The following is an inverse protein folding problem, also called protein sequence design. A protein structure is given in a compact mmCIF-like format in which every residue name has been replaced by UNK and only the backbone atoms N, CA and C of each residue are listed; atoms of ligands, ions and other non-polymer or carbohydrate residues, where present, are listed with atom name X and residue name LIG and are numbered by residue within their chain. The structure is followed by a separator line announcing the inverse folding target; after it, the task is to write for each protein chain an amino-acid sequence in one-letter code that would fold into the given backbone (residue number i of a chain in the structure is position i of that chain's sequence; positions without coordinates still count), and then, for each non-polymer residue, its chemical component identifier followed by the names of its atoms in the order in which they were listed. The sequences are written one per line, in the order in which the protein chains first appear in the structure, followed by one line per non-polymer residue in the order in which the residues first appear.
data_IF_660381617008
#
_entry.id   IF_660381617008
#
_cell.length_a   1.000
_cell.length_b   1.000
_cell.length_c   1.000
_cell.angle_alpha   90.00
_cell.angle_beta   90.00
_cell.angle_gamma   90.00
#
_symmetry.space_group_name_H-M   'P 1'
#
loop_
_entity.id
_entity.type
_entity.pdbx_description
1 polymer ?
#
# COMPACT_ATOMS: atom_id res chain seq x y z
N UNK A 1 -43.35 -31.71 26.25
CA UNK A 1 -41.60 -31.89 26.26
C UNK A 1 -41.21 -31.56 25.28
N UNK A 2 -40.44 -31.02 24.68
CA UNK A 2 -39.44 -31.33 23.46
C UNK A 2 -38.10 -32.18 23.65
N UNK A 3 -37.77 -33.19 23.04
CA UNK A 3 -36.59 -34.30 23.00
C UNK A 3 -35.61 -33.78 22.09
N UNK A 4 -34.58 -33.20 22.93
CA UNK A 4 -33.32 -32.53 21.96
C UNK A 4 -32.96 -33.79 21.03
N UNK A 5 -32.40 -34.89 21.55
CA UNK A 5 -32.16 -36.18 21.09
C UNK A 5 -32.45 -36.63 19.84
N UNK A 6 -34.01 -36.40 19.77
CA UNK A 6 -34.74 -36.49 18.63
C UNK A 6 -35.30 -35.49 17.77
N UNK A 7 -35.33 -34.49 18.26
CA UNK A 7 -36.00 -33.14 17.13
C UNK A 7 -37.31 -32.75 17.52
N UNK A 8 -38.38 -33.66 18.20
CA UNK A 8 -39.40 -33.87 18.12
C UNK A 8 -40.07 -33.74 19.39
N UNK A 9 -41.24 -33.26 19.34
CA UNK A 9 -42.25 -32.60 20.59
C UNK A 9 -42.67 -34.17 21.28
N UNK A 10 -42.42 -34.13 22.25
CA UNK A 10 -43.32 -35.95 23.28
C UNK A 10 -43.78 -35.30 24.61
N UNK A 11 -44.95 -36.34 24.81
CA UNK A 11 -45.76 -35.90 26.31
C UNK A 11 -45.06 -36.63 27.41
N UNK A 12 -45.44 -36.77 28.07
CA UNK A 12 -45.46 -37.44 29.51
C UNK A 12 -45.23 -38.75 29.61
N UNK A 13 -45.74 -39.29 28.76
CA UNK A 13 -46.40 -41.07 28.81
C UNK A 13 -45.24 -41.44 28.09
N UNK A 14 -44.51 -40.61 26.62
CA UNK A 14 -43.49 -40.86 26.18
C UNK A 14 -42.21 -40.75 27.06
N UNK A 15 -42.37 -39.94 27.96
CA UNK A 15 -40.71 -39.66 28.63
C UNK A 15 -40.62 -40.98 29.54
N UNK A 16 -41.90 -41.22 30.39
CA UNK A 16 -41.66 -41.99 31.40
C UNK A 16 -41.68 -43.48 31.25
N UNK A 17 -42.43 -44.07 29.94
CA UNK A 17 -42.64 -45.36 29.89
C UNK A 17 -42.15 -46.00 28.58
N UNK A 18 -41.64 -44.60 27.62
CA UNK A 18 -41.69 -44.74 26.62
C UNK A 18 -39.86 -44.31 25.90
N UNK A 19 -39.51 -44.54 24.67
CA UNK A 19 -38.58 -44.83 24.21
C UNK A 19 -37.32 -43.62 24.07
N UNK A 20 -38.14 -42.51 25.22
CA UNK A 20 -37.51 -40.91 25.34
C UNK A 20 -37.05 -40.85 27.09
N UNK A 21 -36.96 -41.82 27.89
CA UNK A 21 -37.13 -41.75 29.36
C UNK A 21 -34.88 -41.34 29.56
N UNK A 22 -34.23 -41.51 28.59
CA UNK A 22 -33.08 -41.31 28.83
C UNK A 22 -32.54 -40.43 28.18
N UNK A 23 -33.27 -39.49 26.86
CA UNK A 23 -32.97 -38.32 26.07
C UNK A 23 -33.27 -37.73 27.13
N UNK A 24 -32.30 -36.14 26.72
CA UNK A 24 -32.42 -34.66 27.00
C UNK A 24 -33.86 -33.90 26.62
N UNK A 25 -34.98 -33.54 27.31
CA UNK A 25 -35.83 -32.98 27.51
C UNK A 25 -35.74 -31.53 28.05
N UNK A 26 -36.08 -30.08 26.93
CA UNK A 26 -36.34 -29.03 27.37
C UNK A 26 -37.63 -28.69 27.05
N UNK A 27 -38.36 -27.58 27.78
CA UNK A 27 -39.57 -27.23 27.52
C UNK A 27 -39.36 -26.30 26.51
N UNK A 28 -41.09 -26.84 26.02
CA UNK A 28 -41.53 -26.86 24.64
C UNK A 28 -41.53 -25.32 24.15
N UNK A 29 -42.05 -24.52 24.76
CA UNK A 29 -41.91 -22.75 24.53
C UNK A 29 -40.36 -21.92 24.34
N UNK A 30 -39.57 -23.22 25.49
CA UNK A 30 -38.47 -22.35 24.96
C UNK A 30 -37.35 -22.72 23.80
N UNK A 31 -37.61 -24.38 23.13
CA UNK A 31 -37.43 -24.72 21.95
C UNK A 31 -37.77 -24.15 21.37
N UNK A 32 -39.40 -23.35 20.98
CA UNK A 32 -39.83 -23.13 20.29
C UNK A 32 -39.07 -21.58 19.89
N UNK A 33 -39.04 -20.59 20.79
CA UNK A 33 -38.01 -19.19 20.96
C UNK A 33 -36.96 -19.60 20.58
N UNK A 34 -36.02 -20.77 20.52
CA UNK A 34 -34.68 -20.76 20.33
C UNK A 34 -34.82 -21.08 18.45
N UNK A 35 -35.54 -21.83 18.11
CA UNK A 35 -35.84 -22.53 17.03
C UNK A 35 -36.16 -21.20 16.11
N UNK A 36 -37.34 -20.48 16.26
CA UNK A 36 -37.86 -19.60 15.89
C UNK A 36 -36.66 -18.57 15.92
N UNK A 37 -35.34 -18.33 16.66
CA UNK A 37 -34.38 -17.22 17.12
C UNK A 37 -33.86 -17.64 15.75
N UNK A 38 -33.34 -18.98 15.83
CA UNK A 38 -32.39 -19.43 14.33
C UNK A 38 -32.79 -19.44 13.18
N UNK A 39 -34.21 -19.71 13.06
CA UNK A 39 -34.82 -19.16 11.69
C UNK A 39 -34.54 -18.56 10.98
N UNK A 40 -35.07 -16.77 12.26
CA UNK A 40 -35.13 -15.66 11.85
C UNK A 40 -33.44 -15.03 11.53
N UNK A 41 -32.80 -15.40 12.46
CA UNK A 41 -30.99 -15.43 11.88
C UNK A 41 -30.31 -15.86 10.75
N UNK A 42 -31.21 -17.20 10.60
CA UNK A 42 -30.71 -17.82 8.86
C UNK A 42 -31.16 -17.01 8.03
N UNK A 43 -32.24 -16.88 8.18
CA UNK A 43 -33.36 -15.80 6.81
C UNK A 43 -32.82 -14.28 6.81
N UNK A 44 -32.27 -13.84 8.08
CA UNK A 44 -31.61 -12.43 7.41
C UNK A 44 -30.70 -12.66 6.94
N UNK A 45 -29.69 -13.68 7.30
CA UNK A 45 -28.19 -14.01 6.89
C UNK A 45 -28.17 -14.47 5.28
N UNK A 46 -29.53 -15.46 4.90
CA UNK A 46 -30.15 -15.31 3.30
C UNK A 46 -30.54 -13.94 2.51
N UNK A 47 -31.14 -13.26 3.21
CA UNK A 47 -31.54 -11.78 2.70
C UNK A 47 -30.48 -10.91 2.50
N UNK A 48 -29.12 -10.98 3.26
CA UNK A 48 -27.76 -10.10 3.26
C UNK A 48 -27.02 -10.74 1.93
N UNK A 49 -26.91 -12.18 2.26
CA UNK A 49 -26.55 -12.81 0.95
C UNK A 49 -27.05 -12.59 -0.34
N UNK A 50 -28.23 -12.34 -0.09
CA UNK A 50 -28.94 -12.51 -1.45
C UNK A 50 -28.72 -10.40 -2.34
N UNK A 51 -29.27 -9.62 -0.91
CA UNK A 51 -28.26 -8.47 -0.94
C UNK A 51 -26.74 -7.94 -1.91
N UNK A 52 -25.86 -8.80 -1.43
CA UNK A 52 -24.77 -8.73 -1.67
C UNK A 52 -24.54 -8.95 -2.94
N UNK A 53 -25.41 -10.13 -3.32
CA UNK A 53 -25.33 -11.16 -4.96
C UNK A 53 -25.91 -9.95 -5.58
N UNK A 54 -26.49 -8.91 -5.34
CA UNK A 54 -27.40 -8.15 -5.91
C UNK A 54 -26.43 -7.30 -6.64
N UNK A 55 -25.64 -6.13 -5.10
CA UNK A 55 -24.68 -5.71 -5.71
C UNK A 55 -23.76 -5.85 -6.79
N UNK A 56 -23.41 -7.00 -6.21
CA UNK A 56 -22.07 -7.71 -7.21
C UNK A 56 -22.58 -7.92 -8.88
N UNK A 57 -23.94 -8.15 -9.12
CA UNK A 57 -24.75 -7.98 -10.30
C UNK A 57 -25.06 -6.72 -11.02
N UNK A 58 -24.88 -5.81 -9.95
CA UNK A 58 -24.98 -4.43 -10.66
C UNK A 58 -23.39 -4.49 -10.87
N UNK A 59 -22.39 -4.24 -10.12
CA UNK A 59 -20.88 -4.05 -10.79
C UNK A 59 -20.61 -5.07 -11.72
N UNK A 60 -20.80 -5.94 -12.16
CA UNK A 60 -20.36 -6.70 -13.45
C UNK A 60 -21.15 -5.78 -14.37
N UNK A 61 -22.62 -5.63 -14.36
CA UNK A 61 -23.36 -4.64 -15.06
C UNK A 61 -22.25 -3.70 -15.79
N UNK A 62 -21.77 -2.55 -14.46
CA UNK A 62 -21.18 -1.48 -14.64
C UNK A 62 -19.74 -1.76 -15.46
N UNK A 63 -19.07 -3.07 -15.14
CA UNK A 63 -17.91 -3.52 -15.71
C UNK A 63 -18.28 -3.63 -17.33
N UNK A 64 -19.32 -4.36 -17.62
CA UNK A 64 -19.78 -5.07 -18.72
C UNK A 64 -19.88 -3.80 -19.89
N UNK A 65 -20.65 -2.40 -18.97
CA UNK A 65 -20.60 -1.29 -20.05
C UNK A 65 -19.63 -0.69 -19.95
N UNK A 66 -18.24 -0.49 -19.06
CA UNK A 66 -17.92 0.01 -19.21
C UNK A 66 -16.24 -0.44 -20.46
N UNK A 67 -16.65 -1.86 -20.44
CA UNK A 67 -15.60 -2.58 -21.85
C UNK A 67 -16.94 -2.32 -22.92
N UNK A 68 -17.82 -2.29 -23.35
CA UNK A 68 -18.71 -1.74 -24.49
C UNK A 68 -18.25 -0.20 -24.80
N UNK A 69 -18.05 0.46 -23.70
CA UNK A 69 -17.94 2.13 -23.86
C UNK A 69 -16.88 1.93 -24.37
N UNK A 70 -15.48 1.62 -24.40
CA UNK A 70 -14.18 1.61 -24.06
C UNK A 70 -14.07 0.83 -25.55
N UNK A 71 -14.61 0.01 -25.70
CA UNK A 71 -14.07 -1.01 -27.25
C UNK A 71 -14.98 0.38 -28.15
N UNK A 72 -16.15 0.58 -28.03
CA UNK A 72 -16.52 1.98 -29.02
C UNK A 72 -15.62 2.89 -29.36
N UNK A 73 -14.41 3.43 -28.36
CA UNK A 73 -13.66 4.49 -28.54
C UNK A 73 -12.30 3.84 -29.16
N UNK A 74 -12.10 2.65 -28.84
CA UNK A 74 -10.71 1.92 -29.37
C UNK A 74 -10.94 1.71 -31.06
N UNK A 75 -12.41 1.53 -30.69
CA UNK A 75 -12.72 1.12 -32.59
C UNK A 75 -12.57 2.41 -33.33
N UNK A 76 -13.12 3.37 -32.98
CA UNK A 76 -13.21 5.10 -33.17
C UNK A 76 -11.65 5.70 -33.32
N UNK A 77 -10.95 5.33 -32.29
CA UNK A 77 -9.66 5.81 -32.39
C UNK A 77 -8.67 4.80 -33.35
N UNK A 78 -8.94 3.71 -33.45
CA UNK A 78 -7.86 2.87 -34.75
C UNK A 78 -8.82 3.60 -35.52
N UNK A 79 -9.62 3.93 -36.44
CA UNK A 79 -10.66 4.03 -37.46
C UNK A 79 -9.79 5.03 -38.03
N UNK A 80 -10.04 6.22 -36.89
CA UNK A 80 -9.05 7.60 -37.04
C UNK A 80 -7.55 7.45 -37.33
N UNK A 81 -7.14 7.04 -36.66
CA UNK A 81 -5.35 6.45 -37.16
C UNK A 81 -5.45 5.51 -38.02
N UNK A 82 -6.23 4.85 -38.85
CA UNK A 82 -6.20 3.93 -40.26
C UNK A 82 -5.98 5.11 -41.16
N UNK A 83 -7.53 6.24 -41.08
CA UNK A 83 -7.71 6.94 -41.96
C UNK A 83 -6.52 8.10 -42.10
N UNK A 84 -5.82 8.56 -40.98
CA UNK A 84 -5.04 9.46 -40.75
C UNK A 84 -3.55 9.13 -41.46
N UNK A 85 -3.35 7.57 -41.60
CA UNK A 85 -2.09 6.96 -42.30
C UNK A 85 -2.87 6.83 -43.81
N UNK A 86 -3.87 6.64 -44.52
CA UNK A 86 -4.69 6.43 -45.75
C UNK A 86 -4.36 8.29 -46.30
N UNK A 87 -4.31 8.74 -45.66
CA UNK A 87 -4.35 10.04 -45.81
C UNK A 87 -3.22 10.96 -46.31
N UNK A 88 -2.07 10.57 -45.17
CA UNK A 88 -0.61 10.78 -45.11
C UNK A 88 -0.27 10.00 -46.34
N UNK A 89 -0.28 9.08 -46.76
CA UNK A 89 -0.04 7.83 -47.65
C UNK A 89 -0.38 8.66 -49.20
N UNK A 90 -1.86 9.42 -49.35
CA UNK A 90 -2.50 9.92 -49.99
C UNK A 90 -1.58 11.41 -50.40
N UNK A 91 -1.36 11.94 -49.64
CA UNK A 91 -0.79 13.24 -49.98
C UNK A 91 0.90 12.84 -50.48
N UNK A 92 1.26 12.25 -49.95
CA UNK A 92 2.57 11.55 -50.13
C UNK A 92 2.87 11.19 -51.58
N UNK A 93 1.25 10.23 -52.33
CA UNK A 93 1.90 9.90 -53.62
C UNK A 93 1.21 11.10 -54.19
N UNK A 94 0.31 12.18 -54.22
CA UNK A 94 0.20 12.98 -55.05
C UNK A 94 1.21 13.99 -54.99
N UNK A 95 2.10 14.05 -54.07
CA UNK A 95 3.67 15.03 -54.09
C UNK A 95 4.77 14.12 -55.16
N UNK A 96 4.79 12.84 -55.11
CA UNK A 96 5.61 12.51 -56.10
C UNK A 96 4.88 11.85 -57.48
N UNK A 97 3.59 11.99 -57.52
CA UNK A 97 2.92 12.14 -59.00
C UNK A 97 2.78 13.75 -59.35
N UNK A 98 3.67 14.70 -58.96
CA UNK A 98 3.79 15.53 -58.85
C UNK A 98 5.02 16.06 -60.01
N UNK A 99 5.84 15.12 -58.81
CA UNK A 99 7.60 15.34 -59.76
C UNK A 99 7.56 14.60 -60.56
N UNK A 100 6.93 13.66 -60.85
CA UNK A 100 6.89 12.82 -61.83
C UNK A 100 6.34 12.93 -62.99
N UNK A 101 5.71 14.06 -63.01
CA UNK A 101 4.63 15.01 -64.38
C UNK A 101 5.76 16.17 -64.49
N UNK A 102 6.19 16.77 -63.65
CA UNK A 102 7.19 17.72 -63.91
C UNK A 102 8.43 17.33 -64.64
N UNK A 103 8.99 16.37 -64.29
CA UNK A 103 10.08 15.66 -64.70
C UNK A 103 9.37 14.61 -66.43
N UNK A 104 8.80 14.54 -66.47
CA UNK A 104 7.59 14.48 -67.88
C UNK A 104 7.84 15.35 -68.84
N UNK A 105 6.86 16.75 -68.23
CA UNK A 105 6.92 17.80 -68.91
C UNK A 105 8.54 18.66 -69.62
N UNK A 106 9.06 18.50 -68.15
CA UNK A 106 11.13 19.27 -68.57
C UNK A 106 11.15 18.72 -69.71
N UNK A 107 11.15 17.12 -70.12
CA UNK A 107 11.95 16.15 -70.57
C UNK A 107 11.42 15.99 -72.62
N UNK A 108 9.68 16.23 -72.22
CA UNK A 108 8.57 16.69 -73.85
C UNK A 108 9.60 18.05 -73.98
N UNK A 109 8.99 18.84 -73.45
CA UNK A 109 9.95 20.38 -73.91
C UNK A 109 11.58 20.32 -74.39
N UNK A 110 12.26 19.39 -73.56
CA UNK A 110 13.73 19.11 -74.38
C UNK A 110 13.41 18.55 -76.12
N UNK A 111 12.67 17.79 -75.73
CA UNK A 111 12.21 16.70 -77.24
C UNK A 111 11.84 18.04 -78.14
N UNK A 112 10.96 18.45 -77.50
CA UNK A 112 10.83 19.53 -78.68
C UNK A 112 11.58 20.63 -79.37
N UNK A 113 12.28 21.11 -78.51
CA UNK A 113 13.36 21.98 -78.85
C UNK A 113 14.32 21.41 -79.54
N UNK A 114 14.74 19.89 -79.31
CA UNK A 114 15.59 19.41 -80.14
C UNK A 114 14.75 18.85 -81.45
N UNK A 115 13.72 18.59 -81.66
CA UNK A 115 12.43 18.50 -82.70
C UNK A 115 12.91 19.94 -83.97
N UNK A 116 12.35 21.01 -83.04
CA UNK A 116 12.55 22.19 -83.90
C UNK A 116 13.83 22.66 -84.49
N UNK A 117 15.26 22.49 -83.57
CA UNK A 117 16.26 22.78 -83.95
C UNK A 117 16.96 21.70 -85.50
N UNK A 118 16.30 20.59 -85.12
CA UNK A 118 16.66 19.56 -86.40
C UNK A 118 15.74 19.76 -87.06
N UNK A 119 14.83 20.23 -87.52
CA UNK A 119 14.01 20.69 -88.67
C UNK A 119 14.31 22.09 -89.26
N UNK A 120 14.60 23.18 -88.47
CA UNK A 120 15.58 24.08 -88.83
C UNK A 120 16.54 23.95 -89.49
N UNK A 121 17.36 22.87 -88.94
CA UNK A 121 18.81 22.69 -89.64
C UNK A 121 18.46 22.08 -90.68
N UNK A 122 17.65 21.06 -91.06
CA UNK A 122 17.50 20.35 -92.44
C UNK A 122 17.09 21.33 -93.14
N UNK A 123 16.48 22.50 -93.11
CA UNK A 123 15.83 23.19 -93.82
C UNK A 123 17.04 23.91 -94.65
N UNK A 124 18.06 24.09 -93.51
CA UNK A 124 19.85 25.05 -94.21
C UNK A 124 20.46 23.56 -94.86
N UNK A 125 19.75 22.17 -95.06
CA UNK A 125 20.86 21.16 -95.62
C UNK A 125 20.91 20.87 -97.17
N UNK A 126 19.47 21.70 -97.79
CA UNK A 126 19.18 22.09 -98.98
C UNK A 126 20.32 22.76 -99.59
N UNK A 127 21.16 23.64 -99.20
CA UNK A 127 22.29 23.82 -99.44
C UNK A 127 23.57 23.39 -99.65
N UNK A 128 23.62 21.46 -99.69
CA UNK A 128 24.83 21.42 -100.26
C UNK A 128 25.50 19.97 -98.88
N UNK A 129 25.48 20.08 -97.53
CA UNK A 129 25.95 19.67 -96.49
C UNK A 129 25.69 18.39 -96.65
N UNK A 130 25.74 17.29 -96.96
CA UNK A 130 25.05 15.54 -96.80
C UNK A 130 25.65 14.92 -95.33
N UNK A 131 25.92 15.58 -94.19
CA UNK A 131 26.19 14.50 -93.02
C UNK A 131 25.12 15.22 -91.90
N UNK A 132 24.94 14.30 -90.97
CA UNK A 132 23.34 14.63 -89.79
C UNK A 132 25.25 14.94 -88.69
N UNK A 133 24.89 16.32 -88.38
CA UNK A 133 26.01 16.55 -86.92
C UNK A 133 25.08 16.55 -85.34
N UNK A 134 23.90 15.92 -85.34
CA UNK A 134 23.30 15.53 -83.92
C UNK A 134 23.42 13.59 -84.45
N UNK A 135 24.20 13.52 -82.76
CA UNK A 135 23.97 11.86 -82.11
C UNK A 135 22.48 11.50 -82.33
N UNK A 136 21.96 10.71 -82.37
CA UNK A 136 20.82 9.84 -82.15
C UNK A 136 20.21 9.25 -81.10
N UNK A 137 21.58 9.44 -79.63
CA UNK A 137 21.58 8.77 -78.82
C UNK A 137 21.25 9.63 -77.83
N UNK A 138 19.67 10.11 -77.67
CA UNK A 138 19.47 10.33 -76.35
C UNK A 138 18.22 9.98 -75.98
N UNK A 139 18.55 9.52 -74.12
CA UNK A 139 17.83 8.83 -73.34
C UNK A 139 16.74 9.40 -72.71
N UNK A 140 15.55 9.50 -73.10
CA UNK A 140 14.44 10.37 -72.37
C UNK A 140 13.62 9.66 -71.24
N UNK A 141 14.53 8.31 -70.86
CA UNK A 141 13.14 7.29 -70.04
C UNK A 141 13.76 8.17 -68.73
N UNK A 142 12.43 7.64 -67.84
CA UNK A 142 11.57 8.18 -66.74
C UNK A 142 12.87 7.68 -65.38
N UNK A 143 13.68 8.36 -65.15
CA UNK A 143 14.14 7.36 -64.10
C UNK A 143 13.43 7.31 -62.78
N UNK A 144 13.41 6.01 -62.06
CA UNK A 144 12.43 5.42 -61.14
C UNK A 144 13.60 5.05 -59.93
N UNK A 145 14.65 5.40 -59.62
CA UNK A 145 15.60 4.99 -58.76
C UNK A 145 15.04 5.95 -57.51
N UNK A 146 15.49 7.41 -57.65
CA UNK A 146 15.06 8.55 -56.47
C UNK A 146 13.63 8.33 -56.32
N UNK A 147 12.76 7.67 -56.68
CA UNK A 147 11.35 7.27 -56.41
C UNK A 147 11.54 6.32 -55.47
N UNK A 148 11.42 4.92 -55.75
CA UNK A 148 12.51 3.53 -54.95
C UNK A 148 12.60 4.16 -53.97
N UNK A 149 13.84 4.49 -53.51
CA UNK A 149 15.16 5.27 -52.60
C UNK A 149 13.90 6.16 -51.47
N UNK A 150 13.10 7.41 -52.24
CA UNK A 150 12.08 8.11 -51.48
C UNK A 150 11.07 7.56 -50.65
N UNK A 151 10.47 5.99 -51.52
CA UNK A 151 9.88 4.98 -50.69
C UNK A 151 10.24 4.33 -49.58
N UNK A 152 11.53 3.50 -49.87
CA UNK A 152 12.32 3.08 -49.04
C UNK A 152 12.81 3.59 -47.91
N UNK A 153 12.94 5.26 -47.89
CA UNK A 153 13.23 5.75 -46.61
C UNK A 153 11.97 6.56 -46.03
N UNK A 154 10.96 5.92 -46.55
CA UNK A 154 9.26 6.04 -45.47
C UNK A 154 9.57 6.18 -44.13
N UNK A 155 9.95 6.91 -42.82
CA UNK A 155 9.85 6.31 -41.55
C UNK A 155 8.38 6.93 -41.50
N UNK A 156 7.66 5.91 -40.27
CA UNK A 156 6.23 6.66 -39.99
C UNK A 156 6.65 6.71 -38.28
N UNK A 157 7.07 7.75 -38.37
CA UNK A 157 7.58 8.45 -37.31
C UNK A 157 6.42 9.28 -36.05
N UNK A 158 5.06 8.62 -36.40
CA UNK A 158 4.29 9.13 -36.01
C UNK A 158 3.70 7.65 -35.09
N UNK A 159 4.22 6.61 -35.17
CA UNK A 159 3.63 5.63 -34.39
C UNK A 159 4.78 5.47 -33.04
N UNK A 160 5.67 6.10 -32.87
CA UNK A 160 6.25 5.58 -31.21
C UNK A 160 5.00 6.26 -30.12
N UNK A 161 4.89 5.05 -29.58
CA UNK A 161 3.98 4.88 -28.83
C UNK A 161 4.35 5.71 -27.36
N UNK A 162 4.06 6.52 -26.60
CA UNK A 162 5.21 8.01 -26.25
C UNK A 162 5.12 6.94 -24.26
N UNK A 163 6.15 7.73 -23.81
CA UNK A 163 5.94 7.11 -22.61
C UNK A 163 4.47 8.11 -21.58
N UNK A 164 4.07 6.95 -20.59
CA UNK A 164 2.87 7.53 -20.23
C UNK A 164 2.95 8.92 -19.25
N UNK A 165 2.01 9.90 -19.34
CA UNK A 165 1.82 11.20 -18.54
C UNK A 165 2.34 11.08 -17.68
N UNK A 166 2.18 12.32 -16.73
CA UNK A 166 2.49 12.39 -15.69
C UNK A 166 0.93 12.32 -14.73
N UNK A 167 1.31 11.43 -14.20
CA UNK A 167 0.13 10.31 -12.67
C UNK A 167 0.05 11.95 -11.69
N UNK A 168 -1.28 12.00 -11.39
CA UNK A 168 -2.09 12.81 -10.56
C UNK A 168 -2.28 12.59 -9.34
N UNK A 169 -2.10 12.71 -8.32
CA UNK A 169 -1.82 12.21 -7.09
C UNK A 169 -3.48 12.95 -6.35
N UNK A 170 -4.29 11.91 -5.78
CA UNK A 170 -5.69 12.28 -5.22
C UNK A 170 -5.79 12.57 -4.13
N UNK A 171 -4.94 13.96 -3.43
CA UNK A 171 -4.86 14.30 -2.13
C UNK A 171 -5.98 13.74 -1.06
N UNK A 172 -7.11 13.98 -1.15
CA UNK A 172 -8.87 13.83 -1.01
C UNK A 172 -9.19 11.86 -0.81
N UNK A 173 -7.90 11.56 -1.40
CA UNK A 173 -8.14 10.27 -0.78
C UNK A 173 -7.16 9.41 -0.25
N UNK A 174 -5.62 10.50 0.02
CA UNK A 174 -4.59 10.38 1.01
C UNK A 174 -4.75 10.50 2.73
N UNK A 175 -4.14 9.34 3.36
CA UNK A 175 -4.51 9.52 4.43
C UNK A 175 -3.11 8.96 5.32
N UNK A 176 -3.09 9.22 6.72
CA UNK A 176 -2.33 9.29 7.18
C UNK A 176 -2.87 8.47 9.12
N UNK A 177 -2.41 7.22 9.05
CA UNK A 177 -2.61 6.50 9.95
C UNK A 177 -1.74 5.68 10.84
N UNK A 178 -1.73 5.91 12.12
CA UNK A 178 -0.47 5.89 12.81
C UNK A 178 0.73 6.08 12.25
N UNK A 179 1.52 4.88 12.10
CA UNK A 179 3.04 4.98 11.02
C UNK A 179 2.61 4.40 9.91
N UNK A 180 1.42 4.68 8.97
CA UNK A 180 1.04 4.31 7.87
C UNK A 180 0.57 5.50 6.74
N UNK A 181 1.06 5.45 5.85
CA UNK A 181 0.55 6.31 4.75
C UNK A 181 -0.29 5.42 3.39
N UNK A 182 -1.46 5.80 3.52
CA UNK A 182 -2.12 5.38 1.86
C UNK A 182 -2.14 6.96 0.91
N UNK A 183 -1.76 6.26 -0.26
CA UNK A 183 -1.34 7.26 -1.23
C UNK A 183 -2.55 6.46 -2.42
N UNK A 184 -2.99 7.63 -3.25
CA UNK A 184 -3.57 7.35 -4.54
C UNK A 184 -3.68 8.48 -5.43
N UNK A 185 -3.84 7.78 -6.70
CA UNK A 185 -3.16 8.81 -8.03
C UNK A 185 -4.75 8.03 -8.72
N UNK A 186 -4.08 8.65 -10.10
CA UNK A 186 -5.02 8.33 -11.26
C UNK A 186 -4.20 9.04 -12.56
N UNK A 187 -4.65 8.37 -13.70
CA UNK A 187 -4.22 9.49 -14.88
C UNK A 187 -5.13 10.38 -15.16
N UNK A 188 -4.02 11.03 -15.95
CA UNK A 188 -5.60 12.20 -16.27
C UNK A 188 -6.49 11.84 -17.40
N UNK A 189 -7.77 11.99 -17.45
CA UNK A 189 -8.49 12.38 -18.39
C UNK A 189 -7.98 12.23 -20.07
N UNK A 190 -8.68 11.39 -20.89
CA UNK A 190 -8.04 11.35 -22.09
C UNK A 190 -6.96 10.79 -22.48
N UNK A 191 -6.12 10.18 -21.52
CA UNK A 191 -4.87 9.60 -22.00
C UNK A 191 -5.07 8.50 -22.85
N UNK A 192 -4.49 8.52 -23.65
CA UNK A 192 -4.51 7.74 -24.97
C UNK A 192 -3.11 6.98 -25.17
N UNK A 193 -2.46 6.65 -24.01
CA UNK A 193 -1.41 5.99 -24.01
C UNK A 193 -1.77 4.94 -22.99
N UNK A 194 -1.41 3.59 -23.70
CA UNK A 194 -1.66 2.45 -22.36
C UNK A 194 -0.77 2.29 -21.23
N UNK A 195 -1.21 2.92 -20.48
CA UNK A 195 -0.21 2.48 -18.73
C UNK A 195 -0.14 0.57 -18.34
N UNK A 196 1.04 0.44 -18.37
CA UNK A 196 0.91 -0.79 -17.65
C UNK A 196 1.30 -1.25 -16.38
N UNK A 197 1.60 0.14 -15.90
CA UNK A 197 1.97 0.32 -14.35
C UNK A 197 2.32 1.58 -13.65
N UNK A 198 2.38 1.55 -12.64
CA UNK A 198 2.87 2.70 -11.36
C UNK A 198 4.05 2.27 -11.31
N UNK A 199 4.86 3.40 -10.55
CA UNK A 199 6.33 3.18 -9.53
C UNK A 199 5.65 4.33 -8.77
N UNK A 200 5.67 4.12 -7.10
CA UNK A 200 5.68 5.11 -6.25
C UNK A 200 6.92 5.19 -5.28
N UNK A 201 7.69 6.06 -5.48
CA UNK A 201 8.61 6.55 -4.40
C UNK A 201 8.77 7.81 -3.62
N UNK A 202 9.41 7.01 -2.19
CA UNK A 202 8.83 7.40 -1.01
C UNK A 202 10.12 7.82 -0.47
N UNK A 203 10.91 9.27 0.10
CA UNK A 203 11.81 9.17 0.86
C UNK A 203 12.14 8.42 2.23
N UNK A 204 12.82 8.97 2.64
CA UNK A 204 13.14 8.23 4.52
C UNK A 204 12.92 8.91 5.14
N UNK A 205 11.77 10.39 4.94
CA UNK A 205 11.51 10.81 5.83
C UNK A 205 12.41 12.20 6.98
N UNK A 206 13.72 12.19 6.55
CA UNK A 206 14.89 13.21 6.79
C UNK A 206 14.96 14.02 5.59
N UNK A 207 15.03 14.18 4.73
CA UNK A 207 15.14 14.88 3.35
C UNK A 207 16.60 14.35 2.77
N UNK A 208 16.26 12.52 2.34
CA UNK A 208 17.33 11.67 2.02
C UNK A 208 16.82 11.26 0.38
N UNK A 209 16.82 9.95 0.10
CA UNK A 209 16.90 9.71 -1.51
C UNK A 209 16.02 8.83 -1.11
N UNK A 210 14.25 8.94 -2.42
CA UNK A 210 13.34 8.59 -2.69
C UNK A 210 13.99 7.05 -3.09
N UNK A 211 12.56 6.56 -2.71
CA UNK A 211 13.01 4.62 -2.91
C UNK A 211 11.95 3.90 -3.73
N UNK A 212 11.93 2.95 -4.23
CA UNK A 212 10.92 2.84 -4.67
C UNK A 212 10.23 1.36 -3.74
N UNK A 213 8.90 2.30 -3.23
CA UNK A 213 8.19 2.04 -2.31
C UNK A 213 6.92 0.81 -2.88
N UNK A 214 6.32 0.88 -3.88
CA UNK A 214 5.48 0.17 -5.13
C UNK A 214 5.90 0.01 -6.89
N UNK A 215 5.98 -0.77 -6.74
CA UNK A 215 5.67 -1.39 -8.47
C UNK A 215 4.17 -2.30 -9.14
N UNK A 216 3.44 -1.59 -9.75
CA UNK A 216 1.86 -2.29 -9.87
C UNK A 216 1.35 -1.06 -10.52
N UNK A 217 0.22 -2.15 -11.24
CA UNK A 217 -1.08 -1.39 -11.93
C UNK A 217 -1.90 -0.70 -10.65
N UNK A 218 -1.83 -0.83 -9.71
CA UNK A 218 -3.36 -0.38 -8.45
C UNK A 218 -2.66 1.15 -8.16
N UNK A 219 -3.88 1.60 -8.74
CA UNK A 219 -3.46 2.57 -8.40
C UNK A 219 -3.76 4.25 -6.84
N UNK A 220 -4.19 2.77 -5.87
CA UNK A 220 -4.19 3.10 -3.99
C UNK A 220 -3.26 2.28 -3.69
N UNK A 221 -2.25 2.50 -2.64
CA UNK A 221 -1.33 2.07 -1.96
C UNK A 221 -0.68 2.33 -0.89
N UNK A 222 -0.46 1.27 0.36
CA UNK A 222 -0.79 1.80 1.61
C UNK A 222 0.57 1.71 1.95
N UNK A 223 1.66 1.98 2.60
CA UNK A 223 3.06 1.49 2.83
C UNK A 223 2.53 1.99 4.61
N UNK A 224 3.12 0.77 4.66
CA UNK A 224 2.83 0.57 6.40
C UNK A 224 4.74 0.68 7.14
N UNK A 225 4.79 0.59 8.63
CA UNK A 225 6.26 0.57 9.01
C UNK A 225 6.90 1.66 9.12
N UNK A 226 6.34 2.92 8.86
CA UNK A 226 6.99 4.00 8.42
C UNK A 226 7.49 4.79 9.98
N UNK A 227 8.30 5.30 10.27
CA UNK A 227 8.94 5.95 11.44
C UNK A 227 7.60 7.41 12.25
N UNK A 228 7.58 7.34 13.39
CA UNK A 228 6.82 8.31 14.36
C UNK A 228 7.25 9.56 13.77
N UNK A 229 6.15 10.40 14.00
CA UNK A 229 6.25 11.94 13.74
C UNK A 229 7.09 12.01 12.25
N UNK A 230 7.04 11.87 11.52
CA UNK A 230 8.34 12.06 10.77
C UNK A 230 7.47 12.65 9.10
N UNK A 231 8.44 13.45 8.68
CA UNK A 231 7.50 13.60 7.75
C UNK A 231 8.14 13.16 6.25
N UNK A 232 7.33 12.87 5.18
CA UNK A 232 7.75 12.21 3.98
C UNK A 232 7.43 12.71 2.82
N UNK A 233 7.83 12.68 1.74
CA UNK A 233 7.90 12.91 0.61
C UNK A 233 7.62 11.48 -0.40
N UNK A 234 6.62 12.20 -1.30
CA UNK A 234 6.41 11.03 -1.72
C UNK A 234 5.79 11.42 -3.79
N UNK A 235 6.12 10.55 -4.73
CA UNK A 235 5.69 10.88 -5.99
C UNK A 235 5.50 9.40 -7.03
N UNK A 236 4.92 10.01 -7.85
CA UNK A 236 4.98 8.44 -8.54
C UNK A 236 4.93 8.91 -9.72
N UNK A 237 5.33 8.05 -10.98
CA UNK A 237 5.48 7.73 -12.19
C UNK A 237 4.48 6.59 -12.76
N UNK A 238 4.30 7.00 -14.05
CA UNK A 238 3.69 5.75 -14.81
C UNK A 238 4.81 5.19 -15.78
N UNK A 239 4.38 4.00 -16.18
CA UNK A 239 5.17 3.26 -17.04
C UNK A 239 4.73 2.13 -18.21
N UNK A 240 5.20 1.92 -19.82
CA UNK A 240 4.42 0.96 -20.54
C UNK A 240 5.58 0.88 -21.44
N UNK A 241 5.43 -0.28 -22.30
CA UNK A 241 6.20 -0.54 -23.23
C UNK A 241 7.44 0.27 -24.24
N UNK A 242 7.21 1.63 -24.10
CA UNK A 242 7.70 2.38 -24.61
C UNK A 242 8.75 3.35 -23.72
N UNK A 243 8.42 2.72 -22.12
CA UNK A 243 9.49 3.57 -21.30
C UNK A 243 8.97 4.20 -20.14
N UNK A 244 9.42 4.90 -19.29
CA UNK A 244 8.71 5.52 -17.95
C UNK A 244 8.54 6.59 -18.01
N UNK A 245 7.49 7.13 -17.83
CA UNK A 245 7.24 8.43 -17.56
C UNK A 245 7.41 9.60 -16.58
N UNK A 246 7.55 11.08 -16.52
CA UNK A 246 7.60 11.98 -15.73
C UNK A 246 7.22 11.28 -14.16
N UNK A 247 7.54 11.76 -13.62
CA UNK A 247 7.00 12.36 -11.90
C UNK A 247 5.96 12.82 -11.78
N UNK A 248 4.74 12.43 -10.90
CA UNK A 248 4.04 13.90 -10.19
C UNK A 248 4.53 14.71 -9.46
N UNK A 249 3.73 15.77 -9.09
CA UNK A 249 4.50 16.64 -8.23
C UNK A 249 4.11 16.04 -6.90
N UNK A 250 5.37 16.33 -6.05
CA UNK A 250 5.95 15.65 -4.84
C UNK A 250 4.70 16.02 -3.88
N UNK A 251 3.77 14.85 -2.88
CA UNK A 251 3.23 15.20 -1.63
C UNK A 251 3.96 15.04 -0.42
N UNK A 252 3.78 15.78 0.35
CA UNK A 252 4.17 15.97 2.18
C UNK A 252 3.48 15.96 3.01
N UNK A 253 3.63 14.47 3.90
CA UNK A 253 2.64 13.38 4.74
C UNK A 253 3.46 13.42 5.93
N UNK A 254 2.35 13.74 6.97
CA UNK A 254 3.06 13.40 8.38
C UNK A 254 2.44 12.53 9.20
N UNK A 255 3.48 11.37 9.47
CA UNK A 255 2.90 10.27 10.72
C UNK A 255 2.52 10.83 11.60
N UNK A 256 1.51 9.64 12.54
CA UNK A 256 0.91 10.74 14.17
C UNK A 256 2.17 10.68 14.87
N UNK A 257 2.52 12.13 15.59
CA UNK A 257 3.30 12.14 17.20
C UNK A 257 2.81 11.30 18.14
N UNK A 258 1.36 10.13 17.89
CA UNK A 258 1.57 9.81 19.01
C UNK A 258 1.33 8.00 18.25
N UNK A 259 2.07 6.94 19.35
CA UNK A 259 2.49 5.68 18.18
C UNK A 259 1.31 5.42 19.40
N UNK A 260 0.01 4.62 18.37
CA UNK A 260 -0.43 3.52 19.35
C UNK A 260 -0.38 2.26 19.22
N UNK A 261 -0.12 1.55 20.01
CA UNK A 261 0.04 0.38 19.77
C UNK A 261 -0.98 -0.43 20.84
N UNK A 262 -1.41 -1.80 20.38
CA UNK A 262 -1.76 -2.91 21.37
C UNK A 262 -0.76 -4.45 20.97
N UNK A 263 -1.48 -5.40 21.60
CA UNK A 263 -0.49 -6.51 21.78
C UNK A 263 -0.61 -7.17 20.73
N UNK A 264 0.29 -7.36 20.13
CA UNK A 264 0.56 -7.91 18.66
C UNK A 264 0.13 -10.33 19.49
N UNK A 265 -1.47 -10.62 18.25
CA UNK A 265 -1.79 -11.63 19.24
C UNK A 265 -0.47 -12.51 17.99
N UNK A 266 -0.08 -12.05 17.16
CA UNK A 266 0.87 -12.95 16.07
C UNK A 266 2.60 -12.81 16.71
N UNK A 267 3.11 -12.11 17.91
CA UNK A 267 4.38 -12.17 19.01
C UNK A 267 3.64 -13.16 19.95
N UNK A 268 2.76 -13.38 20.28
CA UNK A 268 1.99 -13.61 21.42
C UNK A 268 2.35 -14.97 21.87
N UNK A 269 3.29 -15.66 23.06
CA UNK A 269 3.51 -16.85 23.50
C UNK A 269 2.08 -17.51 23.66
N UNK A 270 1.42 -18.87 23.16
CA UNK A 270 0.63 -19.43 23.10
C UNK A 270 -0.11 -19.52 24.69
N UNK A 271 0.18 -19.67 25.70
CA UNK A 271 -0.55 -19.63 26.81
C UNK A 271 -0.94 -17.76 27.50
N UNK A 272 -0.34 -16.93 26.74
CA UNK A 272 -0.94 -14.97 26.77
C UNK A 272 -2.06 -15.39 26.08
N UNK A 273 -2.72 -14.77 27.12
CA UNK A 273 -4.41 -14.25 26.67
C UNK A 273 -4.64 -12.96 26.18
N UNK A 274 -4.61 -12.41 25.24
CA UNK A 274 -5.24 -11.36 24.94
C UNK A 274 -6.83 -11.31 24.63
N UNK A 275 -7.30 -9.79 25.53
CA UNK A 275 -8.46 -9.82 25.55
C UNK A 275 -8.79 -7.56 25.09
N UNK A 276 -10.17 -7.64 25.24
CA UNK A 276 -10.51 -6.20 24.90
C UNK A 276 -9.61 -5.38 23.75
N UNK A 277 -10.01 -5.94 22.48
CA UNK A 277 -9.26 -5.68 21.37
C UNK A 277 -7.80 -5.33 21.17
N UNK A 278 -7.22 -6.44 21.80
CA UNK A 278 -5.76 -6.98 22.17
C UNK A 278 -4.72 -5.64 23.12
N UNK A 279 -6.19 -4.82 23.80
CA UNK A 279 -5.94 -3.96 24.82
C UNK A 279 -5.35 -4.59 26.31
N UNK A 280 -5.76 -5.67 26.46
CA UNK A 280 -5.64 -6.45 27.85
C UNK A 280 -4.51 -7.42 27.99
N UNK A 281 -3.43 -7.72 28.25
CA UNK A 281 -2.36 -9.14 28.37
C UNK A 281 -2.78 -9.72 29.84
N UNK A 282 -2.63 -11.19 29.86
CA UNK A 282 -2.54 -11.94 30.89
C UNK A 282 -2.52 -13.57 30.48
N UNK A 283 -2.15 -14.39 31.41
CA UNK A 283 -1.26 -15.44 30.58
C UNK A 283 -1.97 -16.66 31.83
N UNK A 284 -1.55 -17.72 30.37
CA UNK A 284 -2.66 -19.21 31.74
C UNK A 284 -2.13 -19.80 32.58
N UNK A 285 -0.39 -19.66 31.79
CA UNK A 285 0.78 -20.23 32.66
C UNK A 285 1.24 -20.10 34.06
N UNK A 286 1.43 -20.57 35.19
CA UNK A 286 2.50 -20.11 36.24
C UNK A 286 3.57 -19.58 36.00
N UNK A 287 4.21 -19.86 34.50
CA UNK A 287 5.81 -19.35 34.65
C UNK A 287 5.59 -17.76 33.56
N UNK A 288 6.58 -17.31 33.16
CA UNK A 288 6.75 -15.79 32.92
C UNK A 288 6.42 -16.09 31.28
N UNK A 289 5.47 -15.36 30.55
CA UNK A 289 5.97 -15.52 28.66
C UNK A 289 5.54 -13.90 28.53
N UNK A 290 6.12 -14.02 27.27
CA UNK A 290 6.41 -12.80 26.66
C UNK A 290 5.31 -12.91 25.47
N UNK A 291 4.86 -11.02 25.55
CA UNK A 291 4.55 -10.51 24.75
C UNK A 291 4.94 -9.49 24.37
N UNK A 292 4.53 -8.92 22.74
CA UNK A 292 5.00 -7.62 22.13
C UNK A 292 4.15 -7.05 21.50
N UNK A 293 4.41 -5.38 21.33
CA UNK A 293 3.33 -3.95 21.07
C UNK A 293 3.50 -4.61 19.66
N UNK A 294 2.55 -3.99 19.15
CA UNK A 294 2.11 -3.83 17.02
C UNK A 294 3.23 -3.02 17.13
N UNK A 295 3.87 -1.68 17.19
CA UNK A 295 4.38 -0.88 17.50
C UNK A 295 5.93 -1.69 17.37
N UNK A 296 6.87 -0.85 16.60
CA UNK A 296 8.61 -0.85 16.43
C UNK A 296 8.95 0.55 16.18
N UNK A 297 10.25 0.71 17.21
CA UNK A 297 10.62 1.85 17.04
C UNK A 297 11.95 1.74 16.64
N UNK A 298 12.94 2.60 16.24
CA UNK A 298 14.25 2.77 15.74
C UNK A 298 14.64 3.91 15.26
N UNK A 299 14.07 5.23 16.31
CA UNK A 299 14.45 6.44 15.88
C UNK A 299 13.54 7.65 17.44
N UNK A 300 13.80 8.47 17.61
CA UNK A 300 13.74 9.30 18.19
C UNK A 300 13.25 9.12 19.71
N UNK A 301 12.44 9.65 20.50
CA UNK A 301 12.56 9.67 21.97
C UNK A 301 10.87 9.18 22.20
N UNK A 302 10.01 7.94 22.86
CA UNK A 302 9.09 7.16 23.21
C UNK A 302 8.99 7.24 24.44
N UNK A 303 7.44 7.10 24.92
CA UNK A 303 7.16 6.92 26.34
C UNK A 303 5.83 6.20 26.75
N UNK A 304 5.52 5.07 27.26
CA UNK A 304 4.73 4.58 27.39
C UNK A 304 4.30 3.82 29.05
N UNK A 305 2.89 4.07 28.86
CA UNK A 305 2.75 3.41 30.69
C UNK A 305 1.52 2.20 29.95
N UNK A 306 1.98 0.88 31.41
CA UNK A 306 1.20 -0.04 30.92
C UNK A 306 0.95 0.39 32.98
N UNK A 307 -0.76 -0.20 32.51
CA UNK A 307 -1.98 -0.24 34.47
C UNK A 307 -1.31 -1.51 34.06
N UNK A 308 -1.79 -2.11 35.71
CA UNK A 308 -1.53 -3.30 36.42
C UNK A 308 -3.00 -3.13 37.32
N UNK A 309 -3.68 -3.94 35.96
CA UNK A 309 -5.01 -4.29 36.72
C UNK A 309 -5.35 -5.52 37.86
N UNK A 310 -4.39 -6.20 37.87
CA UNK A 310 -4.60 -7.61 38.50
C UNK A 310 -2.96 -7.38 39.04
N UNK A 311 -2.90 -7.98 40.19
CA UNK A 311 -1.81 -8.28 40.57
C UNK A 311 -1.98 -9.52 42.02
N UNK A 312 -2.14 -10.46 41.98
CA UNK A 312 -2.20 -11.72 43.19
C UNK A 312 -1.39 -12.31 43.67
N UNK A 313 -0.90 -12.76 44.75
CA UNK A 313 0.31 -14.04 44.39
C UNK A 313 1.85 -13.31 44.66
N UNK A 314 2.04 -12.20 44.55
CA UNK A 314 3.40 -11.31 44.49
C UNK A 314 4.11 -11.72 43.20
N UNK A 315 3.69 -12.00 42.11
CA UNK A 315 4.73 -12.13 41.33
C UNK A 315 5.41 -11.35 40.66
N UNK A 316 6.52 -11.41 39.81
CA UNK A 316 7.86 -10.47 39.31
C UNK A 316 7.69 -10.16 37.99
N UNK A 317 6.57 -9.81 37.33
CA UNK A 317 6.19 -9.13 36.04
C UNK A 317 7.56 -8.05 35.48
N UNK A 318 8.20 -8.52 34.08
CA UNK A 318 8.98 -7.56 33.74
C UNK A 318 8.24 -6.98 32.73
N UNK A 319 9.12 -5.28 32.70
CA UNK A 319 8.84 -4.22 31.58
C UNK A 319 9.60 -3.87 30.53
N UNK A 320 9.35 -3.62 29.36
CA UNK A 320 10.71 -2.96 28.35
C UNK A 320 10.68 -2.76 27.03
N UNK A 321 11.32 -3.25 26.58
CA UNK A 321 11.97 -3.63 24.90
C UNK A 321 12.09 -4.84 24.34
N UNK A 322 12.15 -5.13 23.24
CA UNK A 322 12.60 -6.42 23.01
C UNK A 322 12.55 -6.25 21.80
N UNK A 323 13.46 -7.06 20.59
CA UNK A 323 13.87 -7.67 19.57
C UNK A 323 12.66 -8.40 19.02
N UNK A 324 12.26 -8.27 17.91
CA UNK A 324 11.14 -9.53 17.16
C UNK A 324 11.24 -10.96 17.75
N UNK A 325 12.76 -11.05 17.53
CA UNK A 325 13.08 -12.65 17.83
C UNK A 325 13.33 -13.09 18.73
N UNK A 326 12.99 -12.25 20.13
CA UNK A 326 12.92 -12.69 21.17
C UNK A 326 12.78 -14.00 21.80
N UNK A 327 12.72 -14.88 22.71
CA UNK A 327 12.68 -15.97 23.40
C UNK A 327 11.33 -15.77 24.38
N UNK A 328 10.10 -16.23 23.80
CA UNK A 328 9.21 -16.13 24.19
C UNK A 328 8.82 -16.91 25.52
N UNK A 329 9.28 -18.66 25.91
CA UNK A 329 8.98 -19.61 26.69
C UNK A 329 9.79 -19.09 28.47
N UNK A 330 10.17 -17.86 28.64
CA UNK A 330 10.38 -16.85 29.48
C UNK A 330 10.71 -15.62 30.15
N UNK A 331 11.01 -15.32 31.24
CA UNK A 331 11.01 -13.92 31.71
C UNK A 331 11.77 -13.18 31.00
N UNK A 332 11.09 -11.87 30.46
CA UNK A 332 12.06 -10.82 29.33
C UNK A 332 12.88 -10.14 30.60
N UNK A 333 13.80 -10.13 29.54
CA UNK A 333 15.54 -9.62 30.14
C UNK A 333 16.17 -11.02 29.74
N UNK A 334 15.73 -12.39 30.65
CA UNK A 334 16.84 -13.23 30.47
C UNK A 334 17.46 -13.87 29.13
N UNK A 335 16.99 -13.06 28.05
CA UNK A 335 17.95 -13.65 26.78
C UNK A 335 18.72 -11.95 26.53
N UNK A 336 19.75 -12.54 25.20
CA UNK A 336 20.25 -11.43 24.77
C UNK A 336 19.40 -9.97 23.48
N UNK A 337 18.08 -10.12 23.31
CA UNK A 337 17.50 -9.47 22.56
C UNK A 337 16.23 -8.78 23.58
N UNK A 338 16.17 -8.85 24.73
CA UNK A 338 15.17 -7.63 25.70
C UNK A 338 16.11 -7.08 26.72
N UNK A 339 15.22 -6.00 27.17
CA UNK A 339 16.14 -4.82 28.42
C UNK A 339 14.97 -4.53 29.14
N UNK A 340 14.89 -4.92 30.28
CA UNK A 340 13.58 -5.08 30.97
C UNK A 340 14.02 -4.88 32.27
N UNK A 341 13.24 -4.28 32.96
CA UNK A 341 12.89 -3.89 34.20
C UNK A 341 11.79 -4.90 34.98
N UNK A 342 12.03 -5.89 35.90
CA UNK A 342 10.90 -7.24 36.71
C UNK A 342 11.08 -6.17 37.93
N UNK A 343 9.92 -6.65 38.76
CA UNK A 343 9.35 -5.42 39.64
C UNK A 343 8.31 -6.87 40.62
N UNK A 344 8.89 -6.30 41.80
CA UNK A 344 8.34 -7.44 42.84
C UNK A 344 6.97 -6.23 43.38
N UNK A 345 6.57 -6.43 44.66
CA UNK A 345 5.40 -6.15 45.56
C UNK A 345 6.19 -4.87 46.66
N UNK A 346 7.42 -4.75 46.10
CA UNK A 346 8.64 -3.83 47.01
C UNK A 346 9.61 -3.27 46.19
N UNK A 347 10.24 -3.59 45.25
CA UNK A 347 11.48 -3.33 44.81
C UNK A 347 11.45 -3.75 42.85
N UNK A 348 12.63 -2.82 42.73
CA UNK A 348 12.43 -3.36 41.43
C UNK A 348 14.07 -3.67 40.63
N UNK A 349 14.04 -3.91 39.57
CA UNK A 349 15.38 -4.55 38.85
C UNK A 349 15.93 -4.65 37.70
N UNK A 350 16.58 -4.02 37.38
CA UNK A 350 17.25 -3.95 35.52
C UNK A 350 17.49 -5.91 35.19
N UNK A 351 17.13 -5.85 34.34
CA UNK A 351 17.66 -7.23 33.26
C UNK A 351 17.74 -7.48 32.23
N UNK A 352 19.00 -7.84 31.94
CA UNK A 352 19.64 -7.98 30.67
C UNK A 352 20.21 -8.86 30.67
N UNK A 353 20.38 -10.18 29.03
CA UNK A 353 21.29 -11.26 29.33
C UNK A 353 21.45 -12.12 30.80
N UNK A 354 20.30 -12.11 31.04
CA UNK A 354 19.88 -12.77 32.74
C UNK A 354 20.88 -12.51 33.87
N UNK A 355 21.23 -11.06 33.66
CA UNK A 355 21.97 -10.32 34.66
C UNK A 355 21.10 -9.12 35.25
N UNK A 356 20.70 -9.42 36.53
CA UNK A 356 20.63 -8.08 37.02
C UNK A 356 21.05 -6.83 37.80
N UNK A 357 20.76 -6.08 37.88
CA UNK A 357 21.00 -4.92 38.49
C UNK A 357 20.61 -3.57 38.74
N UNK A 358 21.07 -2.70 39.86
CA UNK A 358 20.33 -1.61 40.05
C UNK A 358 18.90 -1.84 40.94
N UNK A 359 19.26 -2.35 41.73
CA UNK A 359 17.86 -2.75 42.89
C UNK A 359 17.42 -1.39 43.25
N UNK A 360 16.23 -0.82 43.21
CA UNK A 360 15.38 0.31 43.77
C UNK A 360 14.52 0.01 44.65
N UNK A 361 14.56 0.44 45.33
CA UNK A 361 13.06 0.98 46.66
C UNK A 361 11.82 1.23 45.45
N UNK A 362 11.07 0.52 45.83
CA UNK A 362 9.44 0.78 44.72
C UNK A 362 8.77 -0.17 44.44
N UNK A 363 8.29 -0.98 44.17
CA UNK A 363 7.32 -2.00 43.87
C UNK A 363 5.91 -1.94 43.16
N UNK A 364 5.59 -2.59 42.67
CA UNK A 364 4.40 -2.75 42.05
C UNK A 364 2.70 -3.25 43.00
N UNK A 365 1.81 -2.80 42.46
CA UNK A 365 0.83 -3.34 43.52
C UNK A 365 -0.64 -3.42 42.33
N UNK A 366 -1.92 -3.92 42.64
CA UNK A 366 -3.07 -3.18 41.89
C UNK A 366 -2.91 -2.01 41.71
N UNK A 367 -3.21 -1.34 40.29
CA UNK A 367 -3.65 -0.53 40.01
C UNK A 367 -2.45 0.67 40.25
N UNK A 368 -0.90 -0.28 40.07
CA UNK A 368 0.10 1.14 39.84
C UNK A 368 0.63 0.67 38.22
N UNK A 369 0.88 1.80 37.80
CA UNK A 369 1.68 2.02 36.61
C UNK A 369 2.60 2.21 36.31
N UNK A 370 3.40 1.27 35.26
CA UNK A 370 4.76 1.33 35.07
C UNK A 370 5.05 1.83 33.49
N UNK A 371 5.72 2.96 33.68
CA UNK A 371 6.45 4.11 33.05
C UNK A 371 7.32 3.53 32.18
N UNK A 372 7.99 3.46 30.69
CA UNK A 372 9.16 2.93 29.88
C UNK A 372 9.53 4.05 28.83
N UNK A 373 10.27 4.30 29.23
CA UNK A 373 10.79 6.24 28.29
C UNK A 373 12.38 5.30 27.34
N UNK A 374 11.56 5.02 26.11
CA UNK A 374 12.71 4.80 25.11
C UNK A 374 14.02 5.88 24.49
N UNK A 375 14.72 6.31 24.53
CA UNK A 375 15.40 7.83 23.83
C UNK A 375 16.45 6.88 23.22
N UNK A 376 16.29 6.84 21.97
CA UNK A 376 16.69 6.41 20.99
C UNK A 376 18.02 7.63 20.30
N UNK A 377 17.61 8.69 20.83
CA UNK A 377 18.61 9.69 20.24
C UNK A 377 19.65 9.98 21.18
N UNK A 378 19.78 9.17 22.25
CA UNK A 378 20.82 9.10 23.88
C UNK A 378 20.65 7.95 23.70
N UNK A 379 20.56 7.03 22.57
CA UNK A 379 20.50 5.36 23.20
C UNK A 379 20.10 4.89 24.77
N UNK A 380 19.12 4.96 25.41
CA UNK A 380 19.07 5.27 26.78
C UNK A 380 17.81 4.61 26.61
N UNK A 381 17.39 3.61 28.23
CA UNK A 381 15.99 3.44 28.50
C UNK A 381 16.30 3.88 30.23
N UNK A 382 14.87 4.48 30.45
CA UNK A 382 14.60 4.79 31.99
C UNK A 382 13.08 4.02 32.17
N UNK A 383 13.20 3.36 33.36
CA UNK A 383 11.82 3.06 33.74
C UNK A 383 11.05 4.31 35.28
N UNK A 384 9.66 4.07 35.03
CA UNK A 384 9.12 4.80 35.96
C UNK A 384 8.07 3.71 36.71
N UNK A 385 7.98 3.95 38.04
CA UNK A 385 6.37 3.62 39.05
C UNK A 385 5.72 4.60 39.27
N UNK A 386 4.64 4.81 38.76
CA UNK A 386 3.28 5.94 39.10
C UNK A 386 4.02 7.40 39.10
N UNK A 387 5.21 7.17 38.12
CA UNK A 387 5.76 9.06 38.26
C UNK A 387 7.10 8.76 38.22
N UNK A 388 7.47 7.66 39.37
CA UNK A 388 8.89 8.01 40.06
C UNK A 388 10.09 7.04 39.25
N UNK A 389 10.76 7.92 38.65
CA UNK A 389 11.79 7.18 38.31
C UNK A 389 11.94 5.97 39.00
N UNK A 390 12.36 4.73 38.50
CA UNK A 390 13.59 3.59 39.16
C UNK A 390 14.48 3.77 38.45
N UNK A 391 15.74 3.98 39.97
CA UNK A 391 16.95 3.92 39.38
C UNK A 391 17.81 5.04 38.58
N UNK A 392 18.98 5.04 38.47
CA UNK A 392 19.67 5.60 36.96
C UNK A 392 19.36 5.34 35.53
N UNK A 393 19.61 5.95 35.00
CA UNK A 393 19.45 5.57 33.24
C UNK A 393 19.70 3.53 32.89
N UNK A 394 18.75 2.88 32.86
CA UNK A 394 18.81 1.18 33.74
C UNK A 394 19.98 1.08 32.34
N UNK A 395 19.84 1.52 30.76
CA UNK A 395 20.36 0.43 29.88
C UNK A 395 21.30 1.63 28.78
N UNK A 396 22.39 1.70 28.61
CA UNK A 396 22.80 3.23 27.67
C UNK A 396 23.34 1.88 26.27
N UNK A 397 23.50 2.19 25.20
CA UNK A 397 23.73 2.32 24.09
C UNK A 397 23.10 0.91 23.16
N UNK A 398 21.90 1.13 23.74
CA UNK A 398 20.55 0.44 23.41
C UNK A 398 20.18 0.60 21.87
N UNK A 399 20.75 0.20 20.90
CA UNK A 399 20.42 0.06 19.66
C UNK A 399 19.45 -0.94 18.62
N UNK A 400 19.12 0.08 17.72
CA UNK A 400 17.74 -1.17 16.67
C UNK A 400 17.16 -0.79 16.74
N UNK A 401 16.29 -1.83 16.06
CA UNK A 401 14.60 -1.60 16.54
C UNK A 401 14.10 -2.50 17.19
N UNK A 402 13.43 -1.54 18.32
CA UNK A 402 12.98 -2.22 19.28
C UNK A 402 11.16 -1.99 19.69
N UNK A 403 10.77 -3.32 19.75
CA UNK A 403 9.06 -3.07 20.57
C UNK A 403 8.86 -3.20 22.12
N UNK A 404 7.88 -2.29 22.18
CA UNK A 404 7.34 -2.54 23.79
C UNK A 404 7.19 -3.74 23.93
N UNK A 405 7.63 -4.28 25.33
CA UNK A 405 7.55 -5.90 25.96
C UNK A 405 6.93 -5.98 27.31
N UNK A 406 6.47 -7.16 27.45
CA UNK A 406 6.46 -7.27 28.53
C UNK A 406 6.18 -9.17 29.03
N UNK A 407 6.74 -9.90 29.94
CA UNK A 407 6.72 -10.78 30.48
C UNK A 407 5.77 -10.92 31.79
N UNK A 408 4.91 -11.48 31.61
CA UNK A 408 4.46 -11.69 32.96
C UNK A 408 3.23 -13.18 33.02
N UNK A 409 3.00 -13.67 34.14
CA UNK A 409 2.54 -15.05 34.39
C UNK A 409 0.99 -14.97 34.94
N UNK A 410 0.04 -15.95 35.09
CA UNK A 410 -1.09 -15.66 35.45
C UNK A 410 -2.12 -14.82 36.60
N UNK A 411 -1.31 -14.46 37.60
CA UNK A 411 -1.38 -13.60 38.45
C UNK A 411 -1.36 -12.12 38.70
N UNK A 412 -1.06 -11.67 36.32
CA UNK A 412 -0.85 -10.53 36.59
C UNK A 412 -1.62 -10.08 34.94
N UNK A 413 -2.46 -9.45 35.53
CA UNK A 413 -3.31 -8.48 34.44
C UNK A 413 -2.90 -6.82 34.25
N UNK A 414 -2.03 -6.98 32.64
CA UNK A 414 -1.59 -5.60 32.23
C UNK A 414 -2.45 -5.04 31.01
N UNK A 415 -2.69 -3.65 31.05
CA UNK A 415 -3.34 -3.29 30.16
C UNK A 415 -2.68 -1.77 29.86
N UNK A 416 -2.16 -1.79 28.36
CA UNK A 416 -2.11 -0.11 28.22
C UNK A 416 -2.90 0.95 28.16
N UNK A 417 -2.04 1.77 29.08
CA UNK A 417 -2.90 3.41 29.20
C UNK A 417 -2.75 3.90 27.98
N UNK A 418 -4.02 4.94 27.57
CA UNK A 418 -3.94 5.47 26.52
C UNK A 418 -2.95 6.86 26.72
N UNK A 419 -2.14 6.94 25.60
CA UNK A 419 -1.22 7.63 25.37
C UNK A 419 -1.93 9.57 25.57
N UNK A 420 -0.56 10.53 26.30
CA UNK A 420 -0.28 11.44 25.45
C UNK A 420 1.19 11.08 26.06
N UNK A 421 1.49 11.93 24.65
CA UNK A 421 2.90 12.52 24.45
C UNK A 421 2.74 13.97 24.24
N UNK A 422 2.97 14.62 25.44
CA UNK A 422 3.57 15.96 24.79
C UNK A 422 5.19 16.19 24.85
N UNK A 423 5.31 16.64 23.74
CA UNK A 423 6.48 17.43 23.18
C UNK A 423 6.94 18.45 23.84
N UNK A 424 8.45 18.08 24.54
CA UNK A 424 9.06 19.46 25.09
C UNK A 424 9.75 19.34 26.27
N UNK A 425 10.99 19.66 26.69
CA UNK A 425 11.61 19.45 28.06
C UNK A 425 11.00 20.09 28.90
N UNK A 426 10.16 19.69 29.78
CA UNK A 426 10.10 19.73 31.59
C UNK A 426 9.72 18.58 32.40
N UNK A 427 9.98 18.43 33.60
CA UNK A 427 9.79 17.54 34.67
C UNK A 427 8.65 17.30 35.00
N UNK A 428 7.98 15.94 35.44
CA UNK A 428 6.94 15.24 35.45
C UNK A 428 5.93 16.54 36.72
N UNK A 429 6.69 17.31 36.78
CA UNK A 429 5.65 18.40 38.51
C UNK A 429 4.58 19.59 37.66
N UNK A 430 4.22 19.49 36.31
CA UNK A 430 3.22 20.22 35.86
C UNK A 430 2.18 19.89 35.54
N UNK A 431 0.44 19.66 36.65
CA UNK A 431 -0.43 19.74 36.26
C UNK A 431 -1.44 20.76 35.37
N UNK A 432 -1.61 20.73 34.65
CA UNK A 432 -2.58 21.39 33.81
C UNK A 432 -3.85 20.62 33.39
N UNK A 433 -5.07 21.28 34.08
CA UNK A 433 -6.56 21.25 33.64
C UNK A 433 -6.59 21.14 32.01
N UNK A 434 -8.13 20.50 31.65
CA UNK A 434 -9.01 20.54 30.41
C UNK A 434 -9.06 21.53 29.77
N UNK A 435 -8.95 21.08 28.85
CA UNK A 435 -9.89 21.65 27.41
C UNK A 435 -10.28 21.12 26.16
N UNK A 436 -11.49 20.57 25.54
CA UNK A 436 -12.54 20.61 25.21
C UNK A 436 -13.23 21.27 24.38
N UNK A 437 -13.30 21.09 23.09
CA UNK A 437 -13.31 21.85 21.95
C UNK A 437 -13.59 21.19 20.80
N UNK A 438 -13.64 20.70 19.92
CA UNK A 438 -14.59 20.23 19.05
C UNK A 438 -14.69 21.70 18.57
N UNK A 439 -14.78 21.65 16.61
CA UNK A 439 -15.19 22.43 15.35
C UNK A 439 -16.44 22.43 15.68
N UNK A 440 -16.86 23.78 14.86
CA UNK A 440 -18.00 24.40 14.19
C UNK A 440 -17.30 24.99 12.92
#
# INVERSE_FOLDING_TARGET
MYCVSCGTPVCYQCLEEGKHGQHEVKALGAMWKQHKTQLSQALNGVSDKAKEAKEFLVQLKNILQQIQENGLDYEACLVAQCDALVDALTRQKAKLLTKVTKDREHKLKISDALIKRVQVSQEQWVKGALEPKVSAEFDLTLDSEPLLQSIHQLDFIQMKCRVPPVPLLQLEKCCTRNNSVTLAWRMPPFTHNPVEGYILELDDGDGGQFREVYVGKETLCTIDGLHFNSTYNARVKAFNSSGVGPYSKTVVLQTSDVAWFTFDPSSAHRDIVLSNDNQTATCSSYDDRVVLGTAAFSKGVHYWELHVDRYDNHPDPAFGIARINVIKDMMLGKDDKAWAMYVDNNRSWFMHCNSHTSRTEGGVSKGATVGVLLDLNKHSLAFYINGQQQGPPAFENVEGVFMPALSLNRNVQVNPFQFRLTRSACQPTEKFYCLSKVIA
#
